data_IF_856762377397
#
_entry.id   IF_856762377397
#
_cell.length_a   1.000
_cell.length_b   1.000
_cell.length_c   1.000
_cell.angle_alpha   90.00
_cell.angle_beta   90.00
_cell.angle_gamma   90.00
#
_symmetry.space_group_name_H-M   'P 1'
#
loop_
_entity.id
_entity.type
_entity.pdbx_description
1 polymer ?
#
# COMPACT_ATOMS: atom_id res chain seq x y z
N UNK A 1 16.18 -5.06 22.23
CA UNK A 1 16.86 -3.75 22.14
C UNK A 1 16.53 -2.47 21.36
N UNK A 2 16.18 -2.83 20.26
CA UNK A 2 15.67 -1.64 19.19
C UNK A 2 14.39 -1.04 19.43
N UNK A 3 13.59 -1.59 20.12
CA UNK A 3 12.29 -0.99 21.11
C UNK A 3 12.62 0.87 21.85
N UNK A 4 14.08 0.86 22.10
CA UNK A 4 13.89 1.82 22.90
C UNK A 4 14.36 3.21 21.69
N UNK A 5 15.06 2.60 20.43
CA UNK A 5 15.81 3.45 19.81
C UNK A 5 14.50 4.17 18.66
N UNK A 6 13.66 3.41 18.23
CA UNK A 6 12.14 3.44 17.65
C UNK A 6 11.06 3.45 18.54
N UNK A 7 10.44 4.42 18.55
CA UNK A 7 9.36 4.37 19.29
C UNK A 7 8.33 2.88 18.65
N UNK A 8 7.84 2.20 19.38
CA UNK A 8 7.30 1.18 19.44
C UNK A 8 6.27 0.73 20.05
N UNK A 9 5.33 0.38 19.69
CA UNK A 9 4.22 -0.21 20.08
C UNK A 9 3.52 -1.62 20.11
N UNK A 10 4.20 -2.59 20.90
CA UNK A 10 4.66 -4.11 20.52
C UNK A 10 2.52 -5.04 21.28
N UNK A 11 2.15 -5.40 20.50
CA UNK A 11 0.86 -5.70 20.60
C UNK A 11 0.85 -7.15 20.48
N UNK A 12 -0.18 -7.98 20.83
CA UNK A 12 -0.71 -9.28 20.63
C UNK A 12 -0.54 -9.68 19.13
N UNK A 13 0.13 -10.97 18.86
CA UNK A 13 -0.26 -11.68 17.35
C UNK A 13 -1.52 -12.00 17.48
N UNK A 14 -2.24 -11.76 16.29
CA UNK A 14 -3.05 -12.80 15.95
C UNK A 14 -3.31 -14.46 15.44
N UNK A 15 -4.00 -15.07 15.91
CA UNK A 15 -4.08 -15.89 15.60
C UNK A 15 -4.29 -16.34 13.76
N UNK A 16 -3.22 -16.67 13.20
CA UNK A 16 -3.07 -16.40 11.80
C UNK A 16 -3.27 -17.86 11.10
N UNK A 17 -3.43 -19.11 11.48
CA UNK A 17 -3.97 -20.29 10.95
C UNK A 17 -2.63 -20.34 9.70
N UNK A 18 -1.67 -20.06 9.92
CA UNK A 18 -0.75 -20.21 8.24
C UNK A 18 -0.44 -18.97 7.62
N UNK A 19 -1.38 -17.87 7.96
CA UNK A 19 -1.31 -16.20 7.43
C UNK A 19 -0.86 -15.51 8.15
N UNK A 20 0.11 -14.86 8.44
CA UNK A 20 0.59 -14.21 8.91
C UNK A 20 0.58 -12.67 8.46
N UNK A 21 0.35 -11.97 7.31
CA UNK A 21 -0.04 -11.25 6.87
C UNK A 21 -1.63 -10.64 7.97
N UNK A 22 -1.86 -11.27 8.08
CA UNK A 22 -3.52 -10.96 9.10
C UNK A 22 -3.06 -10.17 10.18
N UNK A 23 -1.83 -10.53 10.48
CA UNK A 23 -1.29 -9.56 11.53
C UNK A 23 -1.02 -7.98 11.59
N UNK A 24 -0.92 -7.59 10.12
CA UNK A 24 -1.07 -6.13 10.09
C UNK A 24 -2.52 -5.37 10.44
N UNK A 25 -3.36 -5.65 10.10
CA UNK A 25 -5.05 -5.47 10.39
C UNK A 25 -5.03 -5.61 11.47
N UNK A 26 -4.44 -6.61 12.81
CA UNK A 26 -4.82 -7.23 13.48
C UNK A 26 -4.19 -5.99 14.33
N UNK A 27 -2.63 -5.64 14.33
CA UNK A 27 -1.85 -4.80 15.41
C UNK A 27 -2.66 -3.95 15.03
N UNK A 28 -3.07 -3.08 14.10
CA UNK A 28 -3.64 -1.98 13.85
C UNK A 28 -4.78 -1.65 14.20
N UNK A 29 -5.45 -2.77 14.62
CA UNK A 29 -7.03 -2.44 15.30
C UNK A 29 -6.69 -2.80 17.16
N UNK A 30 -5.56 -3.30 17.20
CA UNK A 30 -5.20 -3.14 18.69
C UNK A 30 -4.35 -1.84 18.85
N UNK A 31 -3.62 -1.68 18.12
CA UNK A 31 -2.98 -0.03 18.36
C UNK A 31 -3.98 0.94 18.65
N UNK A 32 -4.62 1.42 17.90
CA UNK A 32 -5.76 2.20 17.91
C UNK A 32 -6.57 2.25 19.02
N UNK A 33 -7.07 0.93 19.85
CA UNK A 33 -7.54 1.03 20.53
C UNK A 33 -7.06 1.01 22.04
N UNK A 34 -5.23 1.21 21.71
CA UNK A 34 -4.47 1.22 22.63
C UNK A 34 -4.64 2.89 23.39
N UNK A 35 -3.84 3.18 24.46
CA UNK A 35 -3.91 4.35 25.29
C UNK A 35 -2.77 5.43 24.71
N UNK A 36 -1.50 4.61 23.57
CA UNK A 36 -0.79 4.81 23.23
C UNK A 36 -0.84 5.52 21.80
N UNK A 37 -1.50 5.08 21.09
CA UNK A 37 -1.74 5.52 20.46
C UNK A 37 -2.27 7.25 20.48
N UNK A 38 -3.58 7.49 21.11
CA UNK A 38 -3.46 8.76 21.20
C UNK A 38 -2.48 9.65 21.90
N UNK A 39 -1.62 9.07 22.66
CA UNK A 39 -0.30 9.46 23.21
C UNK A 39 0.35 9.89 22.62
N UNK A 40 0.59 8.86 21.04
CA UNK A 40 1.55 9.32 20.19
C UNK A 40 1.11 9.30 18.52
N UNK A 41 0.16 9.49 18.01
CA UNK A 41 -0.25 9.66 16.85
C UNK A 41 -1.38 11.25 17.22
N UNK A 42 -0.51 12.48 17.33
CA UNK A 42 -1.13 14.12 17.28
C UNK A 42 -1.66 14.72 16.06
N UNK A 43 -1.17 14.48 14.83
CA UNK A 43 -1.44 14.50 13.90
C UNK A 43 -3.06 14.58 12.83
N UNK A 44 -2.97 15.06 12.25
CA UNK A 44 -4.53 14.62 11.48
C UNK A 44 -4.15 13.78 10.61
N UNK A 45 -3.04 13.22 10.04
CA UNK A 45 -3.21 12.51 8.61
C UNK A 45 -1.97 11.63 9.20
N UNK A 46 -1.95 10.24 8.87
CA UNK A 46 -0.89 9.12 9.34
C UNK A 46 0.10 8.94 7.70
N UNK A 47 1.42 8.36 7.73
CA UNK A 47 1.25 7.73 6.51
C UNK A 47 1.54 6.34 7.10
N UNK A 48 1.10 5.19 6.33
CA UNK A 48 1.53 3.68 6.58
C UNK A 48 2.26 3.66 5.78
N UNK A 49 3.45 2.68 5.99
CA UNK A 49 4.58 2.37 5.30
C UNK A 49 4.96 1.07 5.45
N UNK A 50 6.05 0.56 4.67
CA UNK A 50 6.70 -0.86 4.67
C UNK A 50 7.83 -0.40 5.65
N UNK A 51 8.75 -1.75 5.77
CA UNK A 51 9.82 -1.45 6.15
C UNK A 51 10.79 -1.72 5.13
N UNK A 52 10.73 -1.96 4.10
CA UNK A 52 10.98 -2.00 2.70
C UNK A 52 11.23 -0.83 2.07
N UNK A 53 10.36 0.40 2.31
CA UNK A 53 10.40 1.23 1.61
C UNK A 53 11.17 2.57 1.87
N UNK A 54 12.19 3.14 0.96
CA UNK A 54 13.09 3.82 1.18
C UNK A 54 12.58 5.09 0.19
N UNK A 55 12.52 6.08 1.44
CA UNK A 55 12.12 8.10 1.06
C UNK A 55 13.41 8.27 -0.03
N UNK A 56 13.05 8.59 -0.88
CA UNK A 56 13.73 9.71 -2.14
C UNK A 56 13.75 10.74 -2.09
N UNK A 57 12.49 11.59 -1.53
CA UNK A 57 12.41 12.93 -1.88
C UNK A 57 11.25 13.52 -0.58
N UNK A 58 11.31 14.61 -0.03
CA UNK A 58 9.64 14.85 1.09
C UNK A 58 8.89 14.59 -0.50
N UNK A 59 8.12 13.66 0.90
CA UNK A 59 6.45 13.25 0.00
C UNK A 59 5.35 14.00 0.44
N UNK A 60 4.66 14.99 0.00
CA UNK A 60 3.87 16.48 0.51
C UNK A 60 2.91 15.39 0.79
N UNK A 61 2.03 15.65 1.78
CA UNK A 61 0.30 15.42 2.21
C UNK A 61 -0.33 15.50 0.97
N UNK A 62 -0.32 14.02 0.31
CA UNK A 62 -1.49 13.86 -0.95
C UNK A 62 -2.91 13.48 -0.59
N UNK A 63 -3.27 13.38 0.61
CA UNK A 63 -4.42 12.95 1.01
C UNK A 63 -4.76 14.05 1.47
N UNK A 64 -6.59 14.61 1.75
CA UNK A 64 -7.51 15.37 2.32
C UNK A 64 -8.50 14.56 3.17
N UNK A 65 -9.01 15.08 4.32
CA UNK A 65 -9.87 14.80 5.28
C UNK A 65 -10.94 13.59 4.47
N UNK A 66 -10.95 13.88 3.53
CA UNK A 66 -12.05 13.09 2.94
C UNK A 66 -11.84 11.79 2.22
N UNK A 67 -10.54 12.33 1.44
CA UNK A 67 -9.68 11.07 0.15
C UNK A 67 -8.29 10.93 0.76
N UNK A 68 -8.25 9.39 1.02
CA UNK A 68 -6.57 9.30 1.11
C UNK A 68 -6.13 9.47 -0.10
N UNK A 69 -4.48 9.16 -0.14
CA UNK A 69 -4.03 8.97 -1.06
C UNK A 69 -3.11 7.35 -1.15
N UNK A 70 -2.91 6.50 -2.41
CA UNK A 70 -2.46 5.35 -2.22
C UNK A 70 -1.70 4.86 -3.30
N UNK A 71 -1.05 4.17 -3.36
CA UNK A 71 -0.44 3.78 -4.67
C UNK A 71 -1.14 2.55 -5.20
N UNK A 72 -0.86 2.43 -6.81
CA UNK A 72 -1.71 1.91 -7.73
C UNK A 72 -1.06 0.31 -7.86
N UNK A 73 -1.86 -0.50 -7.31
CA UNK A 73 -1.50 -2.13 -7.29
C UNK A 73 -2.02 -2.54 -8.51
N UNK A 74 -1.62 -2.26 -9.83
CA UNK A 74 -2.28 -2.63 -11.05
C UNK A 74 -2.55 -4.10 -11.65
N UNK A 75 -2.43 -4.52 -10.52
CA UNK A 75 -2.61 -5.99 -10.30
C UNK A 75 -4.04 -6.63 -9.66
N UNK A 76 -4.03 -5.73 -8.21
CA UNK A 76 -5.70 -5.81 -7.94
C UNK A 76 -6.43 -5.19 -8.52
N UNK A 77 -7.15 -6.08 -9.84
CA UNK A 77 -8.07 -5.42 -10.83
C UNK A 77 -8.98 -6.25 -10.26
N UNK A 78 -10.29 -4.89 -10.14
CA UNK A 78 -11.52 -4.98 -9.43
C UNK A 78 -12.73 -6.12 -9.84
N UNK A 79 -12.72 -5.76 -11.08
CA UNK A 79 -13.81 -6.02 -11.88
C UNK A 79 -13.45 -7.77 -11.98
N UNK A 80 -11.95 -8.33 -12.36
CA UNK A 80 -11.96 -9.80 -12.03
C UNK A 80 -11.96 -10.25 -10.62
N UNK A 81 -12.56 -9.95 -9.52
CA UNK A 81 -12.21 -10.53 -8.64
C UNK A 81 -13.54 -10.07 -8.10
N UNK A 82 -15.00 -9.51 -8.80
CA UNK A 82 -16.11 -8.57 -8.61
C UNK A 82 -17.29 -9.95 -7.74
N UNK A 83 -17.25 -10.89 -7.98
CA UNK A 83 -18.12 -12.51 -7.82
C UNK A 83 -17.67 -12.53 -6.54
N UNK A 84 -16.03 -12.73 -6.27
CA UNK A 84 -15.54 -13.03 -4.62
C UNK A 84 -16.05 -11.92 -3.65
N UNK A 85 -15.62 -10.68 -4.06
CA UNK A 85 -15.81 -9.41 -2.91
C UNK A 85 -17.77 -9.23 -3.10
N UNK A 86 -18.71 -10.19 -3.98
CA UNK A 86 -19.84 -9.91 -3.70
C UNK A 86 -20.02 -10.48 -2.88
N UNK A 87 -19.58 -11.93 -2.42
CA UNK A 87 -19.89 -12.50 -1.45
C UNK A 87 -19.65 -11.82 -0.02
N UNK A 88 -18.78 -11.12 0.33
CA UNK A 88 -18.66 -10.37 1.34
C UNK A 88 -19.39 -9.07 1.20
N UNK A 89 -19.94 -8.10 0.48
CA UNK A 89 -20.57 -6.90 0.39
C UNK A 89 -21.24 -7.18 -1.23
N UNK A 90 -22.70 -7.38 -1.19
CA UNK A 90 -23.22 -7.38 -2.35
C UNK A 90 -23.44 -6.28 -3.11
N UNK A 91 -23.12 -6.06 -4.14
CA UNK A 91 -23.04 -4.64 -5.28
C UNK A 91 -21.73 -4.51 -5.03
N UNK A 92 -20.64 -4.61 -4.36
CA UNK A 92 -19.49 -4.08 -3.80
C UNK A 92 -18.37 -4.56 -5.07
N UNK A 93 -19.00 -5.73 -5.86
CA UNK A 93 -17.99 -6.47 -6.99
C UNK A 93 -17.48 -4.96 -7.77
N UNK A 94 -16.11 -5.31 -8.41
CA UNK A 94 -15.80 -4.16 -9.50
C UNK A 94 -15.83 -2.54 -8.63
N UNK A 95 -16.18 -2.50 -7.50
CA UNK A 95 -15.96 -0.88 -6.69
C UNK A 95 -14.97 -0.56 -6.08
N UNK A 96 -13.95 -1.80 -5.87
CA UNK A 96 -12.62 -1.28 -5.08
C UNK A 96 -11.57 -0.51 -5.38
N UNK A 97 -10.88 0.56 -5.00
CA UNK A 97 -9.65 0.98 -5.63
C UNK A 97 -8.44 0.24 -5.41
N UNK A 98 -7.57 0.03 -6.59
CA UNK A 98 -6.27 -0.91 -6.74
C UNK A 98 -5.46 -0.16 -6.00
N UNK A 99 -5.66 -0.24 -4.79
CA UNK A 99 -4.49 0.03 -3.36
C UNK A 99 -4.45 -1.00 -2.46
N UNK A 100 -3.81 -0.82 -1.32
CA UNK A 100 -3.15 -1.69 -0.23
C UNK A 100 -3.55 -0.52 0.77
N UNK A 101 -3.14 -1.25 2.06
CA UNK A 101 -3.18 -0.58 3.47
C UNK A 101 -1.53 0.52 3.47
N UNK A 102 -0.61 -0.10 2.82
CA UNK A 102 0.56 0.57 2.33
C UNK A 102 1.50 0.41 0.72
N UNK A 103 1.72 1.85 0.52
CA UNK A 103 1.74 3.03 1.01
C UNK A 103 0.43 3.61 0.98
N UNK A 104 -0.12 4.24 2.05
CA UNK A 104 -1.43 4.62 2.07
C UNK A 104 -1.38 6.14 3.10
N UNK A 105 -1.51 7.30 2.22
CA UNK A 105 -2.08 8.45 3.42
C UNK A 105 -3.33 8.84 3.91
N UNK A 106 -3.48 8.71 4.63
CA UNK A 106 -5.11 9.09 5.25
C UNK A 106 -5.26 9.75 6.55
N UNK A 107 -6.61 10.06 6.51
CA UNK A 107 -7.01 11.29 7.90
C UNK A 107 -7.07 9.53 8.98
N UNK A 108 -6.80 10.40 10.24
CA UNK A 108 -6.66 9.42 11.64
C UNK A 108 -8.70 9.12 11.75
N UNK A 109 -9.59 10.00 11.15
CA UNK A 109 -10.77 9.29 11.28
C UNK A 109 -11.28 8.56 10.69
N UNK A 110 -10.36 8.95 9.18
CA UNK A 110 -11.14 7.48 8.30
C UNK A 110 -10.40 6.35 8.40
N UNK A 111 -9.04 6.03 9.06
CA UNK A 111 -8.68 5.17 9.22
C UNK A 111 -8.57 4.27 10.44
N UNK A 112 -9.22 4.84 11.37
CA UNK A 112 -10.19 4.47 12.36
C UNK A 112 -11.66 3.50 12.03
N UNK A 113 -12.47 4.09 10.94
CA UNK A 113 -13.29 3.42 10.11
C UNK A 113 -12.74 2.26 9.29
N UNK A 114 -11.73 2.43 8.50
CA UNK A 114 -11.59 1.61 7.80
C UNK A 114 -10.98 -0.19 8.92
N UNK A 115 -10.00 0.40 9.89
CA UNK A 115 -9.31 -0.86 10.68
C UNK A 115 -10.66 -1.73 10.82
N UNK A 116 -11.17 -1.71 11.74
CA UNK A 116 -12.14 -2.39 12.06
C UNK A 116 -12.47 -3.40 10.97
N UNK A 117 -13.11 -2.68 10.00
CA UNK A 117 -13.42 -3.41 8.36
C UNK A 117 -12.57 -4.37 7.95
N UNK A 118 -11.41 -3.35 7.84
CA UNK A 118 -10.43 -4.55 7.21
C UNK A 118 -9.94 -5.69 8.05
N UNK A 119 -10.02 -5.19 8.85
CA UNK A 119 -9.73 -7.04 10.36
C UNK A 119 -11.32 -7.74 10.20
N UNK A 120 -12.19 -7.34 9.86
CA UNK A 120 -13.21 -8.59 9.78
C UNK A 120 -13.08 -9.13 8.34
N UNK A 121 -13.42 -8.22 7.55
CA UNK A 121 -13.32 -8.31 5.97
C UNK A 121 -11.85 -9.30 5.87
N UNK A 122 -10.43 -8.94 6.20
CA UNK A 122 -9.56 -10.09 5.92
C UNK A 122 -9.90 -11.43 7.03
N UNK A 123 -10.47 -11.76 8.16
CA UNK A 123 -10.94 -12.79 8.94
C UNK A 123 -11.89 -13.25 7.73
N UNK A 124 -13.18 -13.03 7.62
CA UNK A 124 -14.12 -13.35 6.70
C UNK A 124 -13.49 -13.99 5.73
N UNK A 125 -12.35 -13.33 4.89
CA UNK A 125 -11.70 -13.73 3.32
C UNK A 125 -11.25 -15.02 3.96
N UNK A 126 -9.97 -14.84 5.05
CA UNK A 126 -9.35 -16.30 5.11
C UNK A 126 -10.29 -17.35 5.94
N UNK A 127 -11.62 -17.55 5.91
CA UNK A 127 -12.53 -18.53 6.47
C UNK A 127 -13.51 -19.19 5.13
N UNK A 128 -13.22 -18.14 3.73
CA UNK A 128 -13.81 -18.73 2.73
C UNK A 128 -12.66 -19.38 1.91
N UNK A 129 -12.92 -20.63 1.19
CA UNK A 129 -11.53 -21.36 0.58
C UNK A 129 -11.59 -20.55 -0.76
N UNK A 130 -12.70 -20.35 -1.18
CA UNK A 130 -12.75 -20.06 -2.80
C UNK A 130 -12.01 -18.52 -3.18
N UNK A 131 -12.63 -17.71 -1.63
CA UNK A 131 -11.82 -16.20 -1.79
C UNK A 131 -10.36 -16.58 -1.15
N UNK A 132 -10.15 -17.23 -0.76
CA UNK A 132 -8.30 -17.45 -0.19
C UNK A 132 -7.85 -17.96 -1.68
N UNK A 133 -8.33 -18.57 -2.21
CA UNK A 133 -7.56 -19.20 -3.91
C UNK A 133 -7.66 -17.89 -4.86
N UNK A 134 -9.14 -16.97 -4.67
CA UNK A 134 -8.78 -16.23 -5.95
C UNK A 134 -8.17 -14.80 -5.61
N UNK A 135 -8.41 -14.58 -4.36
CA UNK A 135 -7.42 -13.28 -4.10
C UNK A 135 -5.60 -13.83 -3.17
N UNK A 136 -5.61 -15.11 -2.81
CA UNK A 136 -4.30 -15.56 -2.77
C UNK A 136 -3.20 -14.60 -1.72
N UNK A 137 -2.55 -14.27 -1.98
CA UNK A 137 -1.25 -13.67 -0.80
C UNK A 137 -1.98 -12.95 -0.50
N UNK A 138 -2.25 -11.74 -1.32
CA UNK A 138 -2.82 -10.13 -0.95
C UNK A 138 -4.05 -10.31 -0.66
N UNK A 139 -4.81 -10.65 -0.27
CA UNK A 139 -6.07 -11.04 0.71
C UNK A 139 -6.16 -9.89 1.55
N UNK A 140 -5.41 -9.90 2.42
CA UNK A 140 -5.28 -8.56 3.42
C UNK A 140 -5.72 -7.20 2.48
N UNK A 141 -5.19 -7.10 1.48
CA UNK A 141 -5.15 -5.67 1.17
C UNK A 141 -6.46 -5.58 0.53
N UNK A 142 -6.96 -7.07 0.15
CA UNK A 142 -8.52 -6.88 -0.79
C UNK A 142 -9.33 -6.87 0.71
N UNK A 143 -9.17 -7.20 1.61
CA UNK A 143 -10.06 -6.84 2.89
C UNK A 143 -9.71 -5.25 3.07
N UNK A 144 -8.45 -4.64 3.13
CA UNK A 144 -8.27 -3.39 3.15
C UNK A 144 -9.41 -2.75 2.26
N UNK A 145 -9.28 -2.86 0.89
CA UNK A 145 -10.14 -1.73 -0.27
C UNK A 145 -11.21 -2.56 0.30
N UNK A 146 -11.96 -3.49 0.31
CA UNK A 146 -13.93 -3.88 0.55
C UNK A 146 -13.76 -2.91 1.36
N UNK A 147 -12.99 -3.16 3.31
CA UNK A 147 -13.30 -1.84 4.01
C UNK A 147 -13.65 -0.14 3.51
N UNK A 148 -13.02 0.33 2.86
CA UNK A 148 -12.94 1.58 2.31
C UNK A 148 -14.12 1.56 1.68
N UNK A 149 -13.95 0.91 0.66
CA UNK A 149 -15.22 0.69 -0.19
C UNK A 149 -16.60 0.32 0.29
N UNK A 150 -16.71 -0.41 1.37
CA UNK A 150 -17.82 -0.32 2.10
C UNK A 150 -18.63 1.10 2.60
N UNK A 151 -17.03 1.87 2.93
CA UNK A 151 -18.23 2.91 3.84
C UNK A 151 -17.98 4.20 2.64
N UNK A 152 -17.75 4.08 1.77
CA UNK A 152 -18.31 4.37 0.18
C UNK A 152 -16.67 5.72 0.05
N UNK A 153 -15.45 5.41 1.05
CA UNK A 153 -13.95 6.22 0.68
C UNK A 153 -13.72 5.59 -0.39
N UNK A 154 -13.15 6.73 -1.05
CA UNK A 154 -12.40 6.76 -2.30
C UNK A 154 -11.07 7.26 -2.32
N UNK A 155 -9.91 6.48 -3.01
CA UNK A 155 -8.48 7.10 -2.94
C UNK A 155 -8.14 7.64 -3.86
N UNK A 156 -7.26 8.47 -3.68
CA UNK A 156 -6.47 9.13 -4.96
C UNK A 156 -5.33 8.56 -5.31
N UNK A 157 -5.70 7.56 -6.34
CA UNK A 157 -4.56 6.40 -6.74
C UNK A 157 -3.28 6.85 -7.14
N UNK A 158 -2.42 6.48 -7.25
CA UNK A 158 -1.42 7.42 -7.73
C UNK A 158 0.12 6.10 -7.94
N UNK A 159 0.28 6.32 -9.79
CA UNK A 159 1.56 5.60 -10.07
C UNK A 159 2.91 6.14 -9.55
N UNK A 160 2.72 7.53 -9.77
CA UNK A 160 4.26 7.84 -9.04
C UNK A 160 4.31 8.07 -7.49
N UNK A 161 3.53 7.42 -6.21
CA UNK A 161 3.82 7.54 -5.08
C UNK A 161 4.91 6.62 -4.85
N UNK A 162 4.96 5.46 -5.47
CA UNK A 162 6.78 4.44 -5.36
C UNK A 162 6.39 3.62 -6.90
N UNK A 163 8.06 3.71 -6.55
CA UNK A 163 8.40 2.77 -7.94
C UNK A 163 8.40 1.05 -7.07
N UNK A 164 7.51 0.25 -7.90
CA UNK A 164 7.71 -0.95 -7.53
C UNK A 164 7.58 -1.89 -8.66
N UNK A 165 8.77 -2.49 -9.65
CA UNK A 165 9.18 -3.01 -10.44
C UNK A 165 8.04 -4.12 -10.66
N UNK A 166 7.48 -4.77 -9.72
CA UNK A 166 6.16 -5.86 -10.08
C UNK A 166 4.76 -5.63 -9.92
N UNK A 167 4.70 -4.39 -9.68
CA UNK A 167 3.27 -4.38 -9.52
C UNK A 167 2.73 -3.03 -10.56
N UNK A 168 3.54 -2.43 -11.53
CA UNK A 168 3.44 -1.83 -12.82
C UNK A 168 3.28 -3.00 -13.88
N UNK A 169 2.78 -4.03 -14.03
CA UNK A 169 2.20 -5.22 -14.90
C UNK A 169 1.72 -4.99 -15.70
N UNK A 170 2.97 -4.20 -16.16
CA UNK A 170 2.44 -4.34 -17.94
C UNK A 170 3.83 -3.90 -18.74
N UNK A 171 4.64 -4.91 -18.73
CA UNK A 171 5.74 -4.61 -19.63
C UNK A 171 5.88 -3.75 -20.84
N UNK A 172 4.34 -3.54 -21.97
CA UNK A 172 4.31 -2.57 -22.91
C UNK A 172 3.71 -1.40 -22.67
N UNK A 173 3.29 -1.13 -21.69
CA UNK A 173 2.83 0.46 -21.68
C UNK A 173 4.25 1.45 -21.11
N UNK A 174 4.22 1.75 -22.25
CA UNK A 174 4.93 3.12 -22.73
C UNK A 174 4.54 3.89 -21.04
N UNK A 175 5.70 4.37 -20.26
CA UNK A 175 4.95 4.88 -19.24
C UNK A 175 4.51 5.76 -19.79
N UNK A 176 2.92 5.99 -19.85
CA UNK A 176 2.42 7.09 -20.03
C UNK A 176 2.22 8.54 -19.55
N UNK A 177 3.65 9.05 -19.59
CA UNK A 177 4.00 9.78 -18.35
C UNK A 177 2.72 10.76 -17.91
N UNK A 178 2.43 10.96 -16.95
CA UNK A 178 1.42 11.82 -15.95
C UNK A 178 2.41 13.21 -16.44
N UNK A 179 1.56 13.58 -17.35
CA UNK A 179 1.92 15.13 -17.63
C UNK A 179 1.87 16.03 -16.12
N UNK A 180 2.76 15.83 -15.24
CA UNK A 180 2.49 16.28 -13.95
C UNK A 180 1.61 18.08 -13.98
N UNK A 181 0.55 18.03 -13.09
CA UNK A 181 -0.24 18.85 -12.92
C UNK A 181 0.76 20.25 -12.64
N UNK A 182 1.98 19.97 -12.50
CA UNK A 182 2.90 20.66 -12.02
C UNK A 182 2.79 21.46 -10.62
N UNK A 183 3.99 21.14 -9.79
CA UNK A 183 5.43 21.44 -10.27
C UNK A 183 6.13 20.15 -9.81
N UNK A 184 6.68 19.51 -10.19
CA UNK A 184 8.68 19.27 -10.13
C UNK A 184 8.94 20.43 -10.90
N UNK A 185 9.66 21.12 -10.38
CA UNK A 185 11.02 21.22 -9.97
C UNK A 185 11.09 22.55 -8.62
N UNK A 186 12.60 22.89 -8.18
CA UNK A 186 12.99 23.72 -9.09
C UNK A 186 13.96 23.40 -9.66
N UNK A 187 15.06 22.57 -9.43
CA UNK A 187 15.76 21.27 -10.43
C UNK A 187 15.45 19.82 -9.94
N UNK A 188 14.42 19.54 -10.66
CA UNK A 188 13.90 17.97 -10.85
C UNK A 188 14.94 17.06 -10.17
N UNK A 189 14.74 16.34 -9.55
CA UNK A 189 15.30 14.92 -9.30
C UNK A 189 15.59 14.01 -10.69
N UNK A 190 16.57 14.17 -11.20
CA UNK A 190 17.05 13.99 -11.72
C UNK A 190 17.53 12.56 -11.77
N UNK A 191 17.57 11.42 -12.48
CA UNK A 191 18.25 10.11 -12.44
C UNK A 191 19.62 10.29 -12.81
N UNK A 192 20.26 9.29 -12.82
CA UNK A 192 21.64 9.72 -12.82
C UNK A 192 22.26 9.61 -14.56
N UNK A 193 21.27 9.40 -15.07
CA UNK A 193 21.43 10.20 -16.81
C UNK A 193 20.36 11.65 -17.66
N UNK A 194 19.92 12.41 -16.17
CA UNK A 194 19.73 13.30 -16.47
C UNK A 194 17.79 13.30 -16.92
N UNK A 195 17.43 12.33 -16.47
CA UNK A 195 15.78 12.00 -16.60
C UNK A 195 15.00 12.23 -15.42
N UNK A 196 13.80 12.97 -15.12
CA UNK A 196 13.57 13.24 -14.30
C UNK A 196 12.90 11.35 -13.11
N UNK A 197 13.61 11.58 -12.04
CA UNK A 197 12.69 10.39 -11.39
C UNK A 197 11.59 11.06 -10.52
N UNK A 198 10.39 10.10 -10.77
CA UNK A 198 8.90 10.82 -10.57
C UNK A 198 8.94 10.12 -9.58
N UNK A 199 9.50 9.49 -8.57
CA UNK A 199 8.46 8.95 -7.55
C UNK A 199 9.24 9.56 -5.95
N UNK A 200 8.30 9.33 -5.11
CA UNK A 200 8.41 9.95 -3.82
C UNK A 200 9.21 8.82 -3.03
N UNK A 201 8.94 7.14 -3.42
CA UNK A 201 9.47 6.24 -2.54
C UNK A 201 10.05 5.29 -3.47
N UNK A 202 10.75 4.80 -2.87
CA UNK A 202 11.31 3.39 -3.39
C UNK A 202 10.70 2.03 -2.86
N UNK A 203 9.97 0.86 -3.28
CA UNK A 203 9.54 -0.39 -2.91
C UNK A 203 10.71 -1.18 -2.74
N UNK A 204 11.68 -1.55 -1.89
CA UNK A 204 12.63 -2.30 -2.16
C UNK A 204 12.27 -4.01 -2.06
N UNK A 205 11.51 -4.62 -2.95
CA UNK A 205 10.25 -5.56 -2.55
C UNK A 205 10.75 -6.81 -4.02
N UNK A 206 11.17 -7.78 -4.34
CA UNK A 206 11.66 -8.38 -5.69
C UNK A 206 12.32 -8.11 -6.05
N UNK A 207 13.99 -8.60 -6.25
CA UNK A 207 15.03 -8.64 -7.13
C UNK A 207 15.54 -7.39 -7.56
N UNK A 208 14.99 -6.19 -7.16
CA UNK A 208 15.70 -4.94 -7.74
C UNK A 208 17.08 -4.87 -7.50
N UNK A 209 17.78 -4.83 -9.01
CA UNK A 209 19.07 -4.47 -9.08
C UNK A 209 18.88 -3.10 -9.38
N UNK A 210 20.68 -2.43 -9.09
CA UNK A 210 20.75 -0.93 -9.74
C UNK A 210 21.56 -1.41 -10.83
N UNK A 211 21.94 -0.23 -11.68
CA UNK A 211 22.63 0.22 -13.14
C UNK A 211 23.70 0.94 -11.85
N UNK A 212 25.07 0.69 -12.43
CA UNK A 212 26.00 1.56 -11.61
C UNK A 212 25.61 3.10 -11.22
N UNK A 213 24.31 3.43 -12.02
CA UNK A 213 23.77 4.87 -12.20
C UNK A 213 22.98 4.69 -10.83
N UNK A 214 22.62 4.05 -10.14
CA UNK A 214 21.71 3.81 -9.38
C UNK A 214 20.63 4.06 -9.93
N UNK A 215 20.13 3.67 -11.33
CA UNK A 215 19.01 3.41 -11.67
C UNK A 215 17.98 2.19 -11.45
N UNK A 216 16.71 1.80 -10.45
CA UNK A 216 16.22 0.48 -10.42
C UNK A 216 15.94 -0.05 -11.60
N UNK A 217 16.62 -1.50 -12.01
CA UNK A 217 15.93 -2.44 -12.86
C UNK A 217 15.52 -3.69 -12.59
N UNK A 218 14.86 -4.35 -13.68
CA UNK A 218 14.48 -5.60 -13.07
C UNK A 218 15.12 -6.49 -13.62
N UNK A 219 16.17 -7.11 -12.82
CA UNK A 219 17.18 -8.50 -13.01
C UNK A 219 16.22 -9.53 -12.23
N UNK A 220 16.20 -10.82 -12.57
CA UNK A 220 16.10 -12.11 -12.38
C UNK A 220 17.63 -11.94 -11.65
N UNK A 221 17.57 -12.50 -10.64
CA UNK A 221 18.17 -13.07 -9.18
C UNK A 221 19.47 -13.29 -9.87
N UNK A 222 20.70 -13.23 -9.95
CA UNK A 222 22.05 -14.03 -9.99
C UNK A 222 22.42 -13.65 -11.34
N UNK A 223 22.16 -12.71 -12.29
CA UNK A 223 23.21 -12.51 -13.14
C UNK A 223 24.23 -11.20 -12.86
N UNK A 224 25.31 -11.51 -12.44
CA UNK A 224 26.75 -10.38 -12.35
C UNK A 224 26.97 -10.34 -14.17
N UNK A 225 27.00 -9.61 -14.80
CA UNK A 225 27.47 -9.30 -16.21
C UNK A 225 29.01 -9.25 -16.50
N UNK A 226 29.30 -10.18 -16.41
CA UNK A 226 30.35 -10.32 -17.41
C UNK A 226 30.72 -9.23 -18.55
#
# INVERSE_FOLDING_TARGET
>A
EYADEIPTVVVKEARSAGYVVVNRPHSMVLFLQSPQFAARVTEEYVYIAETDHLMLRPLPNLATRHVPAGFNFGYMVAWGQASVVDKFVPGLGGKTDPVGPSPVMIHVEQLKQITPLWHDFTRKIMADSEAVQHLGWVREMWGYCIAAASLGIKHRVMDAMQYEGGAIGNRERRLAWPNPALPVTPEGSLDAKGQGMPYYLFHYTYGVEYTKEGLPVELQVGRVGL
#
